data_IF_911297275059
#
_entry.id   IF_911297275059
#
_cell.length_a   1.000
_cell.length_b   1.000
_cell.length_c   1.000
_cell.angle_alpha   90.00
_cell.angle_beta   90.00
_cell.angle_gamma   90.00
#
_symmetry.space_group_name_H-M   'P 1'
#
loop_
_entity.id
_entity.type
_entity.pdbx_description
1 polymer ?
#
# COMPACT_ATOMS: atom_id res chain seq x y z
N UNK A 1 13.10 4.56 2.87
CA UNK A 1 14.49 4.67 3.59
C UNK A 1 15.64 4.05 3.03
N UNK A 2 15.57 2.79 2.15
CA UNK A 2 16.36 2.12 1.71
C UNK A 2 16.82 2.61 -0.09
N UNK A 3 16.04 2.46 -0.95
CA UNK A 3 15.80 3.34 -2.03
C UNK A 3 16.41 4.63 -2.05
N UNK A 4 16.13 5.71 -0.98
CA UNK A 4 16.21 6.94 -0.78
C UNK A 4 17.76 7.03 -0.73
N UNK A 5 18.85 5.93 0.07
CA UNK A 5 20.01 6.21 0.80
C UNK A 5 21.13 5.43 -0.23
N UNK A 6 20.44 4.80 -1.28
CA UNK A 6 20.77 3.87 -2.33
C UNK A 6 20.84 5.26 -3.98
N UNK A 7 19.78 5.61 -4.04
CA UNK A 7 19.56 7.12 -5.05
C UNK A 7 20.77 8.01 -4.86
N UNK A 8 21.07 8.51 -5.89
CA UNK A 8 22.02 9.69 -5.98
C UNK A 8 21.42 10.91 -5.94
N UNK A 9 19.97 11.17 -6.46
CA UNK A 9 19.23 12.26 -6.32
C UNK A 9 18.41 12.11 -5.28
N UNK A 10 17.67 13.05 -4.67
CA UNK A 10 16.42 12.77 -3.99
C UNK A 10 15.32 11.94 -4.70
N UNK A 11 15.05 10.89 -4.18
CA UNK A 11 13.62 10.11 -4.94
C UNK A 11 12.27 11.19 -4.29
N UNK A 12 10.84 10.87 -5.48
CA UNK A 12 9.83 11.71 -5.44
C UNK A 12 9.04 10.59 -4.48
N UNK A 13 8.23 11.51 -3.73
CA UNK A 13 7.32 10.35 -2.67
C UNK A 13 5.97 11.08 -3.21
N UNK A 14 4.99 10.33 -3.17
CA UNK A 14 3.48 11.12 -3.35
C UNK A 14 2.41 10.47 -2.04
N UNK A 15 1.85 11.72 -1.46
CA UNK A 15 0.79 10.95 -0.72
C UNK A 15 -0.21 11.73 -0.67
N UNK A 16 -1.21 10.99 -0.68
CA UNK A 16 -3.46 11.56 -0.55
C UNK A 16 -3.86 11.72 0.78
N UNK A 17 -4.31 12.55 0.46
CA UNK A 17 -5.91 12.57 1.54
C UNK A 17 -6.73 14.20 1.12
N UNK A 18 -7.84 13.74 2.52
CA UNK A 18 -8.88 14.75 2.38
C UNK A 18 -8.48 15.98 3.12
N UNK A 19 -8.75 17.61 3.17
CA UNK A 19 -8.52 18.29 3.70
C UNK A 19 -8.33 18.40 5.21
N UNK A 20 -9.04 17.59 5.54
CA UNK A 20 -9.46 18.15 7.42
C UNK A 20 -9.04 16.17 7.31
N UNK A 21 -7.90 16.48 8.64
CA UNK A 21 -8.08 15.17 10.09
C UNK A 21 -7.10 14.09 8.89
N UNK A 22 -6.30 14.47 7.82
CA UNK A 22 -5.43 13.31 6.95
C UNK A 22 -4.06 13.36 7.79
N UNK A 23 -4.61 12.25 9.14
CA UNK A 23 -2.88 11.89 9.51
C UNK A 23 -2.33 11.12 8.84
N UNK A 24 -2.65 10.64 7.63
CA UNK A 24 -1.33 9.45 6.97
C UNK A 24 -0.14 10.80 6.14
N UNK A 25 -1.46 11.96 5.32
CA UNK A 25 -0.34 12.91 5.30
C UNK A 25 0.56 13.72 6.27
N UNK A 26 0.26 13.57 7.29
CA UNK A 26 1.30 13.77 8.65
C UNK A 26 2.55 13.11 8.38
N UNK A 27 2.31 11.62 8.51
CA UNK A 27 3.04 10.82 9.01
C UNK A 27 3.47 10.63 7.24
N UNK A 28 3.52 10.72 6.61
CA UNK A 28 3.82 10.92 5.37
C UNK A 28 4.98 11.99 5.05
N UNK A 29 4.76 13.25 5.37
CA UNK A 29 5.37 14.56 5.72
C UNK A 29 6.81 13.63 6.38
N UNK A 30 6.41 13.54 7.60
CA UNK A 30 7.49 13.25 8.85
C UNK A 30 8.51 12.48 8.22
N UNK A 31 8.35 10.82 6.96
CA UNK A 31 8.94 10.07 6.70
C UNK A 31 9.58 10.82 5.22
N UNK A 32 9.03 11.65 4.34
CA UNK A 32 9.54 12.35 3.59
C UNK A 32 10.64 13.39 4.10
N UNK A 33 10.45 13.98 4.65
CA UNK A 33 11.74 14.90 5.68
C UNK A 33 12.76 13.96 6.21
N UNK A 34 12.82 13.16 7.04
CA UNK A 34 13.07 11.82 7.50
C UNK A 34 14.01 11.66 5.78
N UNK A 35 13.83 11.08 5.14
CA UNK A 35 14.18 10.43 4.37
C UNK A 35 15.21 11.82 2.93
N UNK A 36 14.99 12.82 2.96
CA UNK A 36 15.08 13.65 2.42
C UNK A 36 14.68 12.98 0.87
N UNK A 37 13.05 13.24 0.66
CA UNK A 37 12.62 13.44 -0.42
C UNK A 37 11.55 14.43 -1.08
N UNK A 38 11.26 14.54 -2.18
CA UNK A 38 10.98 15.66 -2.53
C UNK A 38 9.43 15.00 -2.70
N UNK A 39 8.89 15.35 -1.41
CA UNK A 39 7.23 15.42 -1.42
C UNK A 39 6.21 15.89 -2.02
N UNK A 40 5.66 15.28 -2.37
CA UNK A 40 3.93 16.11 -2.92
C UNK A 40 2.76 15.47 -2.44
N UNK A 41 1.93 16.33 -1.95
CA UNK A 41 0.56 15.84 -0.95
C UNK A 41 -0.26 15.80 -2.65
N UNK A 42 -1.26 15.57 -2.50
CA UNK A 42 -2.26 15.32 -3.27
C UNK A 42 -3.24 15.71 -2.57
N UNK A 43 -4.39 16.54 -2.12
CA UNK A 43 -5.24 17.23 -1.46
C UNK A 43 -7.00 16.97 -2.61
N UNK A 44 -7.30 16.05 -2.06
CA UNK A 44 -9.02 15.92 -2.87
C UNK A 44 -9.84 16.27 -1.68
N UNK A 45 -11.17 16.43 -2.27
CA UNK A 45 -12.33 17.06 -1.99
C UNK A 45 -13.29 15.39 -2.28
N UNK A 46 -14.50 15.91 -1.09
CA UNK A 46 -15.42 14.93 -1.42
C UNK A 46 -16.41 14.87 -3.00
N UNK A 47 -15.82 15.95 -3.60
CA UNK A 47 -16.84 16.18 -4.90
C UNK A 47 -15.77 15.02 -5.85
N UNK A 48 -14.57 15.17 -5.49
CA UNK A 48 -13.49 14.53 -6.31
C UNK A 48 -13.61 12.82 -6.56
N UNK A 49 -13.76 12.73 -5.17
CA UNK A 49 -14.27 11.47 -4.61
C UNK A 49 -15.87 10.69 -5.03
N UNK A 50 -16.61 11.72 -5.19
CA UNK A 50 -17.88 11.24 -6.15
C UNK A 50 -17.44 10.97 -7.26
N UNK A 51 -16.78 12.64 -8.18
CA UNK A 51 -16.81 12.07 -9.52
C UNK A 51 -16.14 11.07 -10.27
N UNK A 52 -14.77 10.39 -9.11
CA UNK A 52 -13.85 9.14 -9.42
C UNK A 52 -15.04 8.07 -9.23
N UNK A 53 -16.35 7.95 -8.63
CA UNK A 53 -16.54 6.82 -7.79
C UNK A 53 -17.00 5.64 -9.12
N UNK A 54 -17.82 5.84 -10.31
CA UNK A 54 -18.28 5.69 -11.66
C UNK A 54 -17.05 4.60 -12.09
N UNK A 55 -15.92 5.44 -12.21
CA UNK A 55 -14.58 5.33 -12.73
C UNK A 55 -14.14 4.23 -12.07
N UNK A 56 -14.06 4.50 -10.86
CA UNK A 56 -13.22 3.55 -10.05
C UNK A 56 -14.67 1.76 -10.28
N UNK A 57 -15.12 2.16 -9.60
CA UNK A 57 -16.02 0.65 -10.25
C UNK A 57 -16.24 0.13 -11.53
N UNK A 58 -16.54 1.00 -12.36
CA UNK A 58 -16.24 0.16 -13.71
C UNK A 58 -14.99 -0.37 -13.86
N UNK A 59 -13.45 0.19 -13.49
CA UNK A 59 -12.22 -0.17 -13.18
C UNK A 59 -12.14 -1.34 -12.38
N UNK A 60 -12.39 -1.67 -11.71
CA UNK A 60 -12.50 -2.52 -10.60
C UNK A 60 -13.33 -4.10 -11.30
N UNK A 61 -14.34 -3.70 -11.90
CA UNK A 61 -15.27 -4.59 -12.06
C UNK A 61 -15.85 -5.14 -10.88
N UNK A 62 -16.27 -4.65 -9.66
CA UNK A 62 -16.64 -5.16 -8.46
C UNK A 62 -17.66 -4.31 -7.72
N UNK A 63 -18.72 -4.59 -6.89
CA UNK A 63 -19.40 -3.79 -6.18
C UNK A 63 -18.67 -3.82 -4.68
N UNK A 64 -17.48 -4.68 -3.92
CA UNK A 64 -17.10 -4.72 -2.98
C UNK A 64 -16.79 -3.48 -2.36
N UNK A 65 -17.49 -2.82 -1.97
CA UNK A 65 -17.86 -1.59 -0.90
C UNK A 65 -16.24 -1.47 -0.15
N UNK A 66 -15.50 -1.98 0.39
CA UNK A 66 -14.31 -2.29 0.48
C UNK A 66 -13.26 -2.25 -0.04
N UNK A 67 -12.89 -2.80 -1.44
CA UNK A 67 -12.61 -2.73 -2.57
C UNK A 67 -12.84 -1.40 -2.87
N UNK A 68 -13.55 -0.81 -3.01
CA UNK A 68 -13.99 0.83 -4.16
C UNK A 68 -13.46 1.43 -2.89
N UNK A 69 -13.83 1.18 -1.91
CA UNK A 69 -13.29 2.91 -0.89
C UNK A 69 -12.29 3.13 -0.86
N UNK A 70 -11.03 2.15 -1.01
CA UNK A 70 -9.84 1.63 -0.87
C UNK A 70 -8.97 2.52 -2.29
N UNK A 71 -9.77 2.00 -3.43
CA UNK A 71 -9.20 2.12 -4.61
C UNK A 71 -9.06 3.40 -5.03
N UNK A 72 -10.22 4.40 -4.74
CA UNK A 72 -10.69 5.83 -5.01
C UNK A 72 -9.35 6.49 -4.60
N UNK A 73 -8.51 6.68 -3.22
CA UNK A 73 -7.59 7.51 -2.64
C UNK A 73 -6.54 6.82 -4.10
N UNK A 74 -6.21 5.44 -4.35
CA UNK A 74 -4.98 4.91 -5.20
C UNK A 74 -5.18 5.72 -6.56
N UNK A 75 -6.46 5.34 -7.24
CA UNK A 75 -6.97 5.79 -7.91
C UNK A 75 -6.47 7.39 -8.63
N UNK A 76 -7.06 8.20 -7.65
CA UNK A 76 -6.63 9.30 -7.77
C UNK A 76 -5.05 10.24 -7.58
N UNK A 77 -4.67 9.44 -6.51
CA UNK A 77 -3.19 10.01 -6.49
C UNK A 77 -2.58 9.40 -7.95
N UNK A 78 -2.80 8.16 -8.32
CA UNK A 78 -2.04 7.74 -9.52
C UNK A 78 -2.61 8.99 -10.67
N UNK A 79 -3.30 8.71 -10.69
CA UNK A 79 -4.37 10.16 -11.79
C UNK A 79 -3.36 11.10 -11.95
N UNK A 80 -3.64 11.93 -10.34
CA UNK A 80 -2.29 12.88 -10.18
C UNK A 80 -0.61 13.38 -10.41
N UNK A 81 0.01 11.54 -10.35
CA UNK A 81 1.13 11.49 -10.63
C UNK A 81 1.40 11.33 -12.28
N UNK A 82 0.46 11.03 -12.94
CA UNK A 82 0.70 10.88 -14.55
C UNK A 82 0.24 12.02 -15.17
N UNK A 83 -0.54 12.63 -14.69
CA UNK A 83 -1.09 14.01 -15.14
C UNK A 83 0.61 15.32 -14.86
N UNK A 84 1.02 15.01 -14.12
CA UNK A 84 1.28 16.33 -13.05
C UNK A 84 3.18 16.29 -13.55
N UNK A 85 3.56 14.82 -13.69
CA UNK A 85 5.07 14.12 -13.89
C UNK A 85 5.19 13.35 -14.88
N UNK A 86 6.35 13.07 -15.11
CA UNK A 86 7.03 12.07 -15.76
C UNK A 86 7.45 10.78 -15.63
N UNK A 87 7.28 10.83 -14.40
CA UNK A 87 7.26 8.95 -13.54
C UNK A 87 6.03 7.72 -13.96
N UNK A 88 6.69 7.01 -14.61
CA UNK A 88 5.83 6.08 -14.99
C UNK A 88 6.70 4.56 -14.23
N UNK A 89 6.92 4.61 -12.85
CA UNK A 89 7.42 3.53 -12.13
C UNK A 89 7.25 4.18 -10.78
N UNK A 90 6.43 2.96 -9.72
CA UNK A 90 6.22 3.29 -8.41
C UNK A 90 6.80 2.29 -7.72
N UNK A 91 7.05 2.56 -6.76
CA UNK A 91 7.26 1.83 -5.37
C UNK A 91 6.33 1.28 -4.34
N UNK A 92 5.60 0.66 -4.30
CA UNK A 92 4.31 0.48 -3.03
C UNK A 92 4.57 -0.20 -2.29
N UNK A 93 3.92 -0.31 -1.16
CA UNK A 93 3.92 -1.35 0.09
C UNK A 93 2.70 -2.28 0.58
N UNK A 94 2.62 -2.70 -0.99
CA UNK A 94 1.51 -3.69 -0.95
C UNK A 94 2.39 -5.11 -0.66
N UNK A 95 1.24 -6.06 0.31
CA UNK A 95 2.02 -7.02 0.12
C UNK A 95 2.61 -7.43 1.83
N UNK A 96 2.87 -5.93 2.33
CA UNK A 96 3.29 -6.16 3.61
C UNK A 96 2.30 -6.79 4.80
N UNK A 97 0.86 -6.59 4.29
CA UNK A 97 -0.14 -7.09 5.17
C UNK A 97 -0.56 -8.15 5.66
N UNK A 98 -0.12 -9.12 4.54
CA UNK A 98 -0.39 -10.67 4.48
C UNK A 98 0.87 -10.84 4.94
N UNK A 99 2.16 -10.38 4.53
CA UNK A 99 3.77 -11.31 5.29
C UNK A 99 3.72 -11.05 6.88
N UNK A 100 3.22 -9.71 7.41
CA UNK A 100 3.84 -9.28 8.51
C UNK A 100 2.67 -9.64 9.44
N UNK A 101 0.88 -9.36 9.08
CA UNK A 101 0.01 -9.57 9.63
C UNK A 101 -0.36 -7.72 9.81
N UNK A 102 -2.20 -7.53 9.91
CA UNK A 102 -2.86 -6.11 9.65
C UNK A 102 -3.92 -6.74 10.46
N UNK A 103 -4.50 -5.70 10.80
CA UNK A 103 -5.96 -5.76 11.44
C UNK A 103 -6.64 -7.53 12.13
N UNK A 104 -7.30 -7.88 11.08
CA UNK A 104 -7.90 -9.10 10.87
C UNK A 104 -6.67 -10.04 11.61
N UNK A 105 -5.48 -10.51 10.95
CA UNK A 105 -4.62 -11.36 11.29
C UNK A 105 -3.85 -11.15 13.04
N UNK A 106 -3.57 -10.03 13.08
CA UNK A 106 -3.56 -9.92 14.39
C UNK A 106 -4.10 -10.18 15.79
N UNK A 107 -5.51 -10.13 15.34
CA UNK A 107 -6.41 -11.17 16.69
C UNK A 107 -6.35 -13.01 16.52
N UNK A 108 -5.17 -13.59 15.26
CA UNK A 108 -5.20 -14.50 15.05
C UNK A 108 -4.90 -15.51 16.50
N UNK A 109 -5.80 -16.53 16.68
CA UNK A 109 -5.56 -17.29 18.09
C UNK A 109 -4.39 -17.77 18.34
N UNK A 110 -3.74 -18.29 17.19
CA UNK A 110 -2.01 -17.93 17.63
C UNK A 110 -1.49 -18.25 16.46
N UNK A 111 -0.38 -18.52 16.41
CA UNK A 111 1.33 -17.88 15.44
C UNK A 111 0.90 -19.14 14.38
N UNK A 112 0.47 -20.57 14.74
CA UNK A 112 -0.17 -21.25 13.83
C UNK A 112 -1.01 -20.78 13.20
N UNK A 113 -2.21 -20.28 13.67
CA UNK A 113 -3.43 -19.91 12.63
C UNK A 113 -3.18 -18.39 12.40
N UNK A 114 -2.17 -17.79 12.67
CA UNK A 114 -1.66 -16.62 11.66
C UNK A 114 -0.72 -16.77 10.95
N UNK A 115 -0.06 -17.82 10.57
CA UNK A 115 1.04 -18.50 9.75
C UNK A 115 -0.12 -18.83 8.32
N UNK A 116 -0.92 -19.79 8.80
CA UNK A 116 -2.21 -20.51 8.02
C UNK A 116 -3.06 -19.47 7.37
N UNK A 117 -3.12 -18.25 7.89
CA UNK A 117 -3.97 -16.92 7.25
C UNK A 117 -3.02 -16.19 6.20
N UNK A 118 -2.13 -16.30 7.05
CA UNK A 118 -1.07 -15.22 5.92
C UNK A 118 -0.56 -15.76 4.72
N UNK A 119 -0.55 -17.11 4.87
CA UNK A 119 -0.45 -18.15 3.45
C UNK A 119 -1.55 -18.70 2.82
N UNK A 120 -3.05 -18.14 3.47
CA UNK A 120 -3.75 -17.78 2.34
C UNK A 120 -3.99 -17.02 1.84
N UNK A 121 -3.68 -15.68 2.11
CA UNK A 121 -3.50 -13.78 1.80
C UNK A 121 -2.60 -13.87 0.83
N UNK A 122 -1.76 -14.69 0.74
CA UNK A 122 0.08 -14.85 -0.05
C UNK A 122 -0.72 -15.22 -1.30
N UNK A 123 -1.50 -16.73 -1.56
CA UNK A 123 -2.22 -17.69 -2.33
C UNK A 123 -3.45 -16.35 -3.21
N UNK A 124 -4.25 -15.67 -2.45
CA UNK A 124 -5.17 -14.75 -2.68
C UNK A 124 -4.88 -13.95 -2.74
N UNK A 125 -3.82 -13.27 -3.01
CA UNK A 125 -3.42 -11.89 -3.76
C UNK A 125 -3.96 -11.21 -4.62
N UNK A 126 -4.01 -11.60 -5.75
CA UNK A 126 -4.96 -11.50 -7.13
C UNK A 126 -6.03 -11.13 -6.98
N UNK A 127 -6.51 -11.45 -5.66
CA UNK A 127 -8.16 -11.56 -5.04
C UNK A 127 -8.60 -9.96 -4.45
N UNK A 128 -7.69 -9.43 -3.87
CA UNK A 128 -7.62 -8.53 -2.95
C UNK A 128 -7.26 -7.05 -3.56
N UNK A 129 -5.97 -6.75 -2.37
CA UNK A 129 -5.77 -5.16 -2.72
C UNK A 129 -4.61 -5.52 -3.83
N UNK A 130 -3.80 -6.33 -4.28
CA UNK A 130 -2.66 -6.42 -5.42
C UNK A 130 -3.71 -6.01 -6.35
N UNK A 131 -5.13 -6.81 -6.41
CA UNK A 131 -5.75 -6.52 -7.71
C UNK A 131 -6.30 -5.07 -7.89
N UNK A 132 -6.80 -4.47 -6.57
CA UNK A 132 -6.94 -2.99 -6.32
C UNK A 132 -5.85 -2.30 -6.97
N UNK A 133 -4.61 -2.47 -6.47
CA UNK A 133 -2.99 -1.93 -6.79
C UNK A 133 -3.24 -1.39 -8.58
N UNK A 134 -3.00 -3.17 -9.08
CA UNK A 134 -2.94 -3.55 -10.24
C UNK A 134 -3.92 -2.73 -11.00
N UNK A 135 -5.05 -2.85 -11.11
CA UNK A 135 -5.84 -1.54 -11.67
C UNK A 135 -6.00 -0.54 -11.54
N UNK A 136 -5.86 0.11 -10.57
CA UNK A 136 -5.30 1.28 -10.31
C UNK A 136 -4.36 2.35 -10.38
N UNK A 137 -3.31 1.36 -11.25
CA UNK A 137 -1.63 1.99 -10.98
C UNK A 137 -1.69 2.01 -12.72
N UNK A 138 -2.07 0.77 -12.93
CA UNK A 138 -1.89 0.56 -14.90
C UNK A 138 -3.05 1.04 -15.66
N UNK A 139 -4.54 1.41 -15.09
CA UNK A 139 -5.15 2.48 -15.87
C UNK A 139 -4.78 3.86 -15.98
N UNK A 140 -3.68 4.44 -15.22
CA UNK A 140 -3.29 5.49 -15.41
C UNK A 140 -1.30 5.19 -15.82
N UNK A 141 -1.63 4.62 -16.61
CA UNK A 141 0.06 4.29 -17.59
C UNK A 141 1.30 4.39 -16.61
N UNK A 142 0.93 3.67 -15.00
CA UNK A 142 1.91 3.68 -14.36
C UNK A 142 2.41 1.98 -14.03
N UNK A 143 3.41 1.70 -13.44
CA UNK A 143 3.76 0.13 -13.25
C UNK A 143 4.39 0.23 -12.02
N UNK A 144 3.58 -1.04 -10.94
CA UNK A 144 3.89 -1.06 -9.79
C UNK A 144 5.23 -1.70 -9.60
N UNK A 145 5.96 -1.59 -8.66
CA UNK A 145 6.81 -2.04 -7.94
C UNK A 145 6.37 -2.57 -6.55
N UNK A 146 7.02 -3.83 -6.48
CA UNK A 146 5.95 -4.57 -5.37
C UNK A 146 7.19 -5.26 -4.42
N UNK A 147 8.10 -4.44 -3.74
CA UNK A 147 9.46 -5.35 -2.98
C UNK A 147 9.13 -6.54 -1.94
N UNK A 148 8.19 -6.22 -1.40
CA UNK A 148 7.36 -7.19 -0.60
C UNK A 148 7.20 -8.57 -1.56
N UNK A 149 6.57 -7.89 -2.48
CA UNK A 149 6.33 -9.43 -3.20
C UNK A 149 7.22 -10.12 -4.29
N UNK A 150 8.82 -9.73 -3.66
CA UNK A 150 10.46 -10.39 -4.64
C UNK A 150 9.83 -11.87 -3.80
N UNK A 151 9.32 -13.09 -4.66
CA UNK A 151 9.76 -13.73 -4.74
C UNK A 151 10.58 -14.76 -3.28
N UNK A 152 11.77 -14.36 -2.91
CA UNK A 152 13.15 -14.81 -2.30
C UNK A 152 12.68 -14.01 -1.02
N UNK A 153 12.36 -13.07 -0.69
CA UNK A 153 11.61 -12.28 -0.05
C UNK A 153 10.62 -13.21 0.72
N UNK A 154 9.58 -13.11 -0.24
CA UNK A 154 8.30 -13.74 0.37
C UNK A 154 8.89 -15.19 1.05
N UNK A 155 9.85 -15.65 0.34
CA UNK A 155 10.28 -17.23 1.08
C UNK A 155 11.02 -17.04 2.39
N UNK A 156 11.63 -16.28 2.49
CA UNK A 156 12.44 -15.77 3.53
C UNK A 156 11.41 -15.52 4.53
N UNK A 157 10.52 -14.38 4.89
CA UNK A 157 9.35 -14.21 5.54
C UNK A 157 8.55 -15.06 6.02
N UNK A 158 7.77 -15.82 4.84
CA UNK A 158 7.10 -16.78 5.30
C UNK A 158 7.85 -18.13 6.06
N UNK A 159 9.49 -18.61 6.17
CA UNK A 159 9.99 -19.19 6.82
C UNK A 159 10.47 -18.83 8.20
N UNK A 160 10.24 -17.55 8.48
CA UNK A 160 10.35 -17.05 9.74
C UNK A 160 9.05 -17.39 10.82
N UNK A 161 10.04 -17.81 12.06
CA UNK A 161 8.97 -18.54 12.93
C UNK A 161 7.54 -17.56 13.05
N UNK A 162 6.78 -17.84 13.15
CA UNK A 162 5.09 -17.05 13.04
C UNK A 162 4.74 -16.72 14.33
N UNK A 163 5.40 -17.06 16.08
CA UNK A 163 5.56 -16.66 17.15
C UNK A 163 6.30 -14.91 16.95
N UNK A 164 7.20 -15.13 16.12
CA UNK A 164 8.00 -13.85 15.89
C UNK A 164 7.44 -12.46 15.21
N UNK A 165 6.46 -12.79 14.19
CA UNK A 165 5.85 -11.90 13.26
C UNK A 165 4.36 -12.11 14.03
N UNK A 166 3.48 -12.30 14.81
CA UNK A 166 2.72 -12.10 15.47
C UNK A 166 2.67 -10.75 16.40
N UNK A 167 1.78 -10.54 16.54
CA UNK A 167 1.76 -9.13 17.40
C UNK A 167 1.22 -8.43 18.73
N UNK A 168 2.75 -9.45 19.13
CA UNK A 168 2.79 -9.69 21.13
C UNK A 168 2.77 -8.43 21.93
N UNK A 169 3.68 -7.57 20.81
CA UNK A 169 3.76 -6.38 21.44
C UNK A 169 2.56 -5.35 21.09
N UNK A 170 1.35 -5.27 20.70
CA UNK A 170 0.30 -4.34 20.33
C UNK A 170 1.13 -3.53 19.44
N UNK A 171 1.76 -3.68 18.74
CA UNK A 171 2.44 -2.81 17.44
C UNK A 171 2.34 -3.71 16.42
N UNK A 172 1.87 -3.28 15.37
CA UNK A 172 1.13 -3.97 13.87
C UNK A 172 2.84 -3.80 13.64
N UNK A 173 2.95 -5.11 12.96
CA UNK A 173 3.97 -5.41 11.82
C UNK A 173 5.44 -4.95 12.50
N UNK A 174 5.36 -5.36 13.93
CA UNK A 174 6.71 -4.99 14.87
C UNK A 174 7.93 -5.36 14.14
N UNK A 175 7.94 -6.11 13.30
CA UNK A 175 9.54 -6.90 12.68
C UNK A 175 10.04 -5.46 11.43
N UNK A 176 9.20 -5.12 10.84
CA UNK A 176 9.13 -3.81 10.20
C UNK A 176 9.34 -2.50 10.52
N UNK A 177 9.11 -2.01 11.78
CA UNK A 177 9.80 -1.10 13.13
C UNK A 177 11.24 -1.38 13.08
#
# INVERSE_FOLDING_TARGET
AVAARKSKTPIRTFAIGMQKDAIDLKYAKEVADYIGSEHTEVIITKEDVLSALEDVIGLLGTFDITTIRASIGMYLVCKAIHEQTDIRVLLTGEISDELFGYKYTDFAPSAQAFQKESEKRVRELHMYDVLRADRCISVNSLEARVPFGDLDFVRYVMAIDPEKKQNVYRKGKYMLR
#
